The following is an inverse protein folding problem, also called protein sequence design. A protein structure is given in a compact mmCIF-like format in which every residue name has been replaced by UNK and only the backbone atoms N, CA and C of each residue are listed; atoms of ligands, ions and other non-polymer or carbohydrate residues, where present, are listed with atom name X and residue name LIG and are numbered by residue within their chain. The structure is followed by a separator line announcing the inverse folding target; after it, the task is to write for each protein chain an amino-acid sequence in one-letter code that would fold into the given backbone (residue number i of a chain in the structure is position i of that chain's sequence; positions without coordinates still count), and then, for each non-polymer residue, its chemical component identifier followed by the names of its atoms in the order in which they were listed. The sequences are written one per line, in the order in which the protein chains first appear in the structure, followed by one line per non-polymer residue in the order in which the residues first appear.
data_IF_382425353550
#
_entry.id   IF_382425353550
#
_cell.length_a   1.000
_cell.length_b   1.000
_cell.length_c   1.000
_cell.angle_alpha   90.00
_cell.angle_beta   90.00
_cell.angle_gamma   90.00
#
_symmetry.space_group_name_H-M   'P 1'
#
loop_
_entity.id
_entity.type
_entity.pdbx_description
1 polymer ?
#
# COMPACT_ATOMS: atom_id res chain seq x y z
N UNK A 1 16.37 41.47 -11.68
CA UNK A 1 15.33 41.40 -10.36
C UNK A 1 15.22 40.15 -10.13
N UNK A 2 16.19 39.43 -8.91
CA UNK A 2 16.38 37.84 -8.80
C UNK A 2 15.74 37.39 -7.63
N UNK A 3 14.98 36.90 -7.58
CA UNK A 3 13.72 36.25 -6.95
C UNK A 3 14.35 35.40 -5.57
N UNK A 4 14.83 35.89 -4.57
CA UNK A 4 15.66 34.68 -3.39
C UNK A 4 14.21 33.99 -2.91
N UNK A 5 14.50 32.65 -3.46
CA UNK A 5 13.44 31.70 -2.79
C UNK A 5 13.97 31.45 -1.42
N UNK A 6 12.95 31.78 -0.15
CA UNK A 6 12.93 31.35 1.26
C UNK A 6 12.44 30.14 1.16
N UNK A 7 13.60 29.45 1.27
CA UNK A 7 13.24 28.11 2.30
C UNK A 7 12.44 28.21 3.60
N UNK A 8 11.61 28.46 3.67
CA UNK A 8 11.24 28.22 4.83
C UNK A 8 11.15 26.68 5.59
N UNK A 9 12.23 26.74 6.32
CA UNK A 9 12.23 25.16 6.90
C UNK A 9 11.38 25.06 7.74
N UNK A 10 10.34 24.35 7.42
CA UNK A 10 9.11 23.92 8.11
C UNK A 10 9.54 22.61 9.03
N UNK A 11 9.58 22.85 10.14
CA UNK A 11 9.53 22.05 11.31
C UNK A 11 9.61 20.72 11.25
N UNK A 12 10.60 19.99 11.05
CA UNK A 12 10.49 18.37 11.41
C UNK A 12 9.02 18.31 12.51
N UNK A 13 7.63 18.00 11.55
CA UNK A 13 7.06 17.52 12.48
C UNK A 13 7.46 15.73 12.22
N UNK A 14 7.67 15.05 13.60
CA UNK A 14 7.97 14.00 13.88
C UNK A 14 6.90 13.14 12.89
N UNK A 15 7.04 12.37 11.69
CA UNK A 15 6.13 11.72 11.05
C UNK A 15 5.89 10.52 11.79
N UNK A 16 5.03 10.33 12.87
CA UNK A 16 4.46 9.02 13.14
C UNK A 16 3.93 8.03 12.30
N UNK A 17 4.26 8.06 11.56
CA UNK A 17 4.61 6.93 10.52
C UNK A 17 4.02 5.74 11.15
N UNK A 18 3.24 4.80 10.86
CA UNK A 18 3.11 3.65 11.22
C UNK A 18 3.96 2.86 9.82
N UNK A 19 4.89 1.63 10.07
CA UNK A 19 5.92 1.33 9.68
C UNK A 19 4.93 -0.23 8.88
N UNK A 20 4.91 0.10 7.80
CA UNK A 20 4.26 -1.06 6.64
C UNK A 20 5.05 -1.90 5.75
N UNK A 21 4.95 -3.05 5.86
CA UNK A 21 5.78 -3.82 4.36
C UNK A 21 4.81 -4.30 3.92
N UNK A 22 5.20 -4.65 2.65
CA UNK A 22 4.78 -5.00 1.74
C UNK A 22 4.90 -6.56 1.13
N UNK A 23 5.35 -7.40 1.71
CA UNK A 23 6.41 -8.29 0.88
C UNK A 23 5.64 -9.87 1.26
N UNK A 24 4.66 -9.72 2.23
CA UNK A 24 4.38 -11.02 2.70
C UNK A 24 2.52 -11.26 2.38
N UNK A 25 1.90 -12.29 1.73
CA UNK A 25 0.89 -12.35 1.45
C UNK A 25 -0.04 -12.09 2.26
N UNK A 26 0.19 -12.59 3.91
CA UNK A 26 -0.38 -12.07 4.83
C UNK A 26 -0.69 -10.60 5.36
N UNK A 27 0.06 -9.62 4.82
CA UNK A 27 0.16 -8.52 4.94
C UNK A 27 -1.25 -8.00 4.34
N UNK A 28 -2.05 -8.64 3.49
CA UNK A 28 -3.39 -8.62 2.60
C UNK A 28 -4.70 -9.44 2.70
N UNK A 29 -5.57 -8.56 2.51
CA UNK A 29 -6.92 -8.98 2.77
C UNK A 29 -7.65 -9.00 1.44
N UNK A 30 -8.66 -9.95 1.47
CA UNK A 30 -9.08 -10.02 0.45
C UNK A 30 -10.96 -9.24 1.08
N UNK A 31 -11.64 -8.12 0.44
CA UNK A 31 -12.49 -7.34 0.92
C UNK A 31 -13.57 -7.32 -0.53
N UNK A 32 -15.10 -7.11 -0.77
CA UNK A 32 -15.74 -6.80 -1.16
C UNK A 32 -16.15 -5.27 -0.71
N UNK A 33 -16.11 -4.34 -1.45
CA UNK A 33 -16.83 -3.16 -1.71
C UNK A 33 -18.11 -3.10 -1.90
N UNK A 34 -19.09 -2.61 -0.69
CA UNK A 34 -20.25 -1.92 -0.89
C UNK A 34 -21.07 -1.51 -2.03
N UNK A 35 -19.72 -0.73 -2.29
CA UNK A 35 -20.41 0.39 -3.56
C UNK A 35 -20.39 -0.32 -5.09
N UNK A 36 -19.30 -1.02 -5.40
CA UNK A 36 -20.13 -2.08 -6.37
C UNK A 36 -19.98 -3.24 -6.13
N UNK A 37 -19.67 -3.69 -5.14
CA UNK A 37 -19.82 -5.67 -5.12
C UNK A 37 -18.67 -6.42 -5.32
N UNK A 38 -17.73 -5.45 -5.94
CA UNK A 38 -16.16 -6.18 -6.13
C UNK A 38 -15.41 -6.81 -5.38
N UNK A 39 -14.70 -7.39 -5.44
CA UNK A 39 -13.97 -8.21 -4.29
C UNK A 39 -12.28 -7.88 -4.82
N UNK A 40 -11.29 -6.77 -3.80
CA UNK A 40 -10.31 -6.63 -4.52
C UNK A 40 -9.28 -6.99 -2.76
N UNK A 41 -7.70 -6.99 -3.60
CA UNK A 41 -7.14 -7.74 -2.85
C UNK A 41 -6.41 -6.09 -2.21
N UNK A 42 -6.42 -6.37 -1.08
CA UNK A 42 -6.00 -4.58 -0.38
C UNK A 42 -5.59 -4.79 1.09
N UNK A 43 -4.32 -3.74 1.04
CA UNK A 43 -3.33 -4.07 2.18
C UNK A 43 -4.22 -4.12 3.29
N UNK A 44 -3.86 -4.78 5.08
CA UNK A 44 -4.95 -5.33 6.01
C UNK A 44 -5.22 -3.39 6.60
N UNK A 45 -4.24 -2.49 6.69
CA UNK A 45 -4.31 -1.54 7.29
C UNK A 45 -5.41 -0.56 6.73
N UNK A 46 -5.53 -0.99 5.22
CA UNK A 46 -6.74 -0.13 4.39
C UNK A 46 -8.21 -0.84 4.36
N UNK A 47 -7.86 -2.62 4.19
CA UNK A 47 -9.02 -3.17 4.51
C UNK A 47 -9.46 -2.91 6.16
N UNK A 48 -9.21 -2.79 7.28
CA UNK A 48 -9.54 -2.31 8.18
C UNK A 48 -10.29 -1.46 8.18
N UNK A 49 -9.87 -0.40 8.20
CA UNK A 49 -10.28 1.08 7.87
C UNK A 49 -11.64 1.08 7.12
N UNK A 50 -11.65 0.12 6.04
CA UNK A 50 -12.91 0.04 5.12
C UNK A 50 -13.98 -0.63 5.69
N UNK A 51 -13.36 -1.78 6.79
CA UNK A 51 -14.47 -2.51 7.23
C UNK A 51 -14.98 -2.04 8.49
N UNK A 52 -14.18 -1.37 9.35
CA UNK A 52 -14.64 -0.22 10.33
C UNK A 52 -15.51 0.56 10.04
N UNK A 53 -15.46 1.56 8.87
CA UNK A 53 -16.40 2.36 8.49
C UNK A 53 -17.34 1.63 7.43
N UNK A 54 -18.13 0.25 7.45
CA UNK A 54 -18.78 -0.65 6.87
C UNK A 54 -19.05 -0.37 5.54
N UNK A 55 -18.36 0.47 4.85
CA UNK A 55 -17.84 0.26 3.53
C UNK A 55 -17.30 -0.76 2.50
N UNK A 56 -16.87 -1.90 3.36
CA UNK A 56 -16.64 -2.76 3.06
C UNK A 56 -16.55 -4.33 3.57
N UNK A 57 -16.57 -5.60 2.89
CA UNK A 57 -16.87 -6.70 3.91
C UNK A 57 -15.35 -7.61 3.54
N UNK A 58 -15.16 -8.40 5.13
CA UNK A 58 -13.93 -9.37 4.76
C UNK A 58 -14.35 -10.82 3.77
N UNK A 59 -13.69 -10.80 2.80
CA UNK A 59 -14.27 -11.75 2.26
C UNK A 59 -12.63 -12.94 2.46
N UNK A 60 -13.64 -13.92 2.98
CA UNK A 60 -13.12 -15.07 3.51
C UNK A 60 -12.83 -16.24 2.24
N UNK A 61 -11.49 -17.23 2.45
CA UNK A 61 -11.86 -18.05 1.66
C UNK A 61 -10.85 -17.78 -0.03
N UNK A 62 -10.26 -16.86 -0.21
CA UNK A 62 -9.34 -16.35 -1.40
C UNK A 62 -8.29 -16.55 -0.98
N UNK A 63 -7.48 -17.54 -1.82
CA UNK A 63 -6.34 -18.04 -2.10
C UNK A 63 -5.47 -16.82 -3.00
N UNK A 64 -5.05 -15.36 -2.68
CA UNK A 64 -4.00 -14.85 -2.44
C UNK A 64 -2.64 -15.05 -2.81
N UNK A 65 -2.41 -15.45 -4.36
CA UNK A 65 -1.18 -15.35 -5.03
C UNK A 65 -0.38 -14.35 -5.31
N UNK A 66 0.54 -14.05 -4.76
CA UNK A 66 1.85 -13.36 -5.08
C UNK A 66 2.67 -13.62 -5.43
N UNK A 67 2.55 -13.53 -6.97
CA UNK A 67 3.32 -14.02 -8.42
C UNK A 67 4.85 -13.25 -8.58
N UNK A 68 5.63 -13.92 -8.21
CA UNK A 68 7.22 -12.75 -8.41
C UNK A 68 7.27 -12.48 -9.48
N UNK A 69 7.42 -11.08 -9.16
CA UNK A 69 7.98 -9.66 -10.01
C UNK A 69 8.35 -9.90 -11.20
N UNK A 70 7.52 -10.10 -12.73
CA UNK A 70 8.15 -10.10 -13.96
C UNK A 70 9.37 -9.02 -14.11
N UNK A 71 9.66 -8.30 -13.27
CA UNK A 71 10.80 -7.80 -13.59
C UNK A 71 11.97 -8.24 -13.11
N UNK A 72 12.97 -8.63 -14.60
CA UNK A 72 13.96 -9.24 -14.63
C UNK A 72 15.31 -8.03 -14.88
N UNK A 73 15.60 -7.80 -13.34
CA UNK A 73 16.96 -7.12 -13.34
C UNK A 73 17.97 -7.47 -14.10
N UNK A 74 18.21 -7.42 -15.21
CA UNK A 74 19.86 -7.32 -15.86
C UNK A 74 20.89 -7.29 -15.70
N UNK A 75 21.45 -7.66 -14.63
CA UNK A 75 22.67 -7.45 -14.00
C UNK A 75 23.60 -7.87 -15.39
N UNK A 76 24.62 -6.43 -15.59
CA UNK A 76 25.24 -6.10 -16.61
C UNK A 76 26.33 -7.07 -16.23
N UNK A 77 26.76 -7.92 -16.81
CA UNK A 77 28.32 -8.16 -16.27
C UNK A 77 29.71 -7.09 -17.13
N UNK A 78 30.33 -6.48 -15.74
CA UNK A 78 31.07 -5.90 -15.65
C UNK A 78 32.13 -6.76 -16.38
N UNK A 79 32.76 -6.31 -17.65
CA UNK A 79 34.22 -7.16 -18.29
C UNK A 79 35.26 -6.22 -17.58
#
# INVERSE_FOLDING_TARGET
MSAKIKVDEKEEKEIKGTKVSFDKVSEYKAIKLKSDGVTYVEHKVLADKLISKKLAEEVKGVEIEVSESNTQILKGDKK
#
